data_IF_877547251541
#
_entry.id   IF_877547251541
#
_cell.length_a   1.000
_cell.length_b   1.000
_cell.length_c   1.000
_cell.angle_alpha   90.00
_cell.angle_beta   90.00
_cell.angle_gamma   90.00
#
_symmetry.space_group_name_H-M   'P 1'
#
loop_
_entity.id
_entity.type
_entity.pdbx_description
1 polymer ?
#
# COMPACT_ATOMS: atom_id res chain seq x y z
N UNK A 1 0.25 6.44 9.38
CA UNK A 1 -1.17 5.65 9.47
C UNK A 1 -2.29 6.71 9.74
N UNK A 2 -3.11 7.05 9.09
CA UNK A 2 -4.03 8.01 9.40
C UNK A 2 -5.34 7.07 8.89
N UNK A 3 -6.73 7.80 9.31
CA UNK A 3 -7.93 7.50 9.27
C UNK A 3 -8.71 8.50 8.58
N UNK A 4 -9.34 7.65 7.88
CA UNK A 4 -10.12 9.00 6.75
C UNK A 4 -11.50 8.21 6.73
N UNK A 5 -12.82 9.05 7.16
CA UNK A 5 -14.43 8.14 6.32
C UNK A 5 -14.44 6.53 7.14
N UNK A 6 -13.70 6.31 8.23
CA UNK A 6 -13.93 5.20 8.73
C UNK A 6 -12.70 4.18 8.29
N UNK A 7 -11.91 4.39 7.31
CA UNK A 7 -10.78 3.91 6.38
C UNK A 7 -9.61 4.19 7.22
N UNK A 8 -8.79 2.86 7.27
CA UNK A 8 -7.15 3.37 7.44
C UNK A 8 -5.87 2.90 6.74
N UNK A 9 -5.13 3.91 6.91
CA UNK A 9 -4.23 4.09 5.51
C UNK A 9 -3.11 4.11 5.92
N UNK A 10 -1.97 3.72 5.15
CA UNK A 10 -0.55 3.87 5.32
C UNK A 10 -0.15 5.43 4.62
N UNK A 11 0.65 6.18 4.73
CA UNK A 11 1.18 7.06 4.47
C UNK A 11 2.39 6.80 4.52
N UNK A 12 3.28 6.86 2.97
CA UNK A 12 4.89 7.26 3.57
C UNK A 12 4.97 8.11 2.46
N UNK A 13 6.31 8.96 2.80
CA UNK A 13 6.67 10.17 1.88
C UNK A 13 7.66 9.66 1.28
N UNK A 14 7.44 10.39 0.01
CA UNK A 14 8.96 10.28 -0.86
C UNK A 14 9.23 11.46 -1.04
N UNK A 15 10.83 11.50 -1.19
CA UNK A 15 11.97 12.57 -1.66
C UNK A 15 12.20 12.55 -3.18
N UNK A 16 11.83 11.13 -3.95
CA UNK A 16 12.53 10.81 -5.20
C UNK A 16 12.31 12.29 -6.51
N UNK A 17 13.06 12.64 -6.98
CA UNK A 17 13.02 13.61 -8.33
C UNK A 17 12.36 12.21 -9.55
N UNK A 18 11.21 12.62 -10.09
CA UNK A 18 10.50 12.56 -11.53
C UNK A 18 11.11 13.25 -12.60
N UNK A 19 11.33 14.24 -12.26
CA UNK A 19 11.94 15.80 -13.32
C UNK A 19 11.92 16.90 -12.38
N UNK A 20 12.20 17.69 -12.96
CA UNK A 20 12.22 19.27 -12.82
C UNK A 20 11.18 19.94 -12.34
N UNK A 21 9.93 19.42 -11.99
CA UNK A 21 9.14 20.15 -12.45
C UNK A 21 7.35 19.26 -11.81
N UNK A 22 6.58 19.99 -11.58
CA UNK A 22 5.49 18.80 -10.65
C UNK A 22 4.93 18.21 -12.15
N UNK A 23 5.00 18.71 -13.42
CA UNK A 23 4.72 17.83 -14.27
C UNK A 23 5.17 16.76 -14.92
N UNK A 24 5.65 16.26 -14.27
CA UNK A 24 6.65 15.01 -14.11
C UNK A 24 5.98 13.70 -12.79
N UNK A 25 5.35 14.70 -12.20
CA UNK A 25 4.43 13.48 -10.80
C UNK A 25 3.35 13.18 -11.38
N UNK A 26 3.61 12.51 -12.70
CA UNK A 26 2.11 11.78 -13.42
C UNK A 26 1.62 10.35 -12.28
N UNK A 27 0.64 10.20 -12.69
CA UNK A 27 0.17 8.53 -11.84
C UNK A 27 0.94 7.47 -12.45
N UNK A 28 1.28 7.79 -13.94
CA UNK A 28 2.18 6.91 -14.41
C UNK A 28 3.43 6.61 -14.14
N UNK A 29 3.86 7.79 -14.28
CA UNK A 29 5.68 8.42 -13.92
C UNK A 29 5.86 7.64 -12.39
N UNK A 30 4.68 7.99 -11.63
CA UNK A 30 5.00 7.78 -9.79
C UNK A 30 4.77 6.01 -9.96
N UNK A 31 3.96 5.52 -10.35
CA UNK A 31 3.61 4.43 -10.08
C UNK A 31 5.05 3.30 -10.61
N UNK A 32 5.51 4.07 -12.38
CA UNK A 32 7.15 3.37 -12.61
C UNK A 32 7.73 3.38 -11.59
N UNK A 33 8.24 4.76 -11.13
CA UNK A 33 9.18 4.45 -9.73
C UNK A 33 8.62 3.87 -8.84
N UNK A 34 7.67 3.25 -8.51
CA UNK A 34 7.40 2.98 -7.20
C UNK A 34 7.53 1.50 -7.51
N UNK A 35 7.28 0.78 -8.66
CA UNK A 35 8.13 -0.24 -9.54
C UNK A 35 9.56 -1.05 -9.46
N UNK A 36 9.91 0.53 -10.08
CA UNK A 36 11.74 0.39 -9.84
C UNK A 36 12.35 0.01 -8.65
N UNK A 37 11.69 0.85 -8.09
CA UNK A 37 12.23 0.86 -6.23
C UNK A 37 11.49 -0.40 -5.50
N UNK A 38 10.61 -1.48 -6.06
CA UNK A 38 9.86 -2.20 -5.63
C UNK A 38 8.94 -1.67 -4.04
N UNK A 39 8.76 -0.48 -4.23
CA UNK A 39 7.73 0.17 -3.61
C UNK A 39 6.67 -0.95 -3.16
N UNK A 40 5.93 -1.10 -4.03
CA UNK A 40 4.75 -2.61 -4.52
C UNK A 40 4.81 -3.23 -3.05
N UNK A 41 6.41 -3.80 -3.08
CA UNK A 41 6.73 -4.92 -2.08
C UNK A 41 6.38 -4.40 -0.66
N UNK A 42 7.20 -3.34 -0.49
CA UNK A 42 7.05 -2.21 0.90
C UNK A 42 5.39 -2.18 0.64
N UNK A 43 4.97 -1.52 0.14
CA UNK A 43 3.42 -1.27 0.40
C UNK A 43 2.46 -1.98 0.75
N UNK A 44 2.63 -3.27 -0.09
CA UNK A 44 1.74 -4.93 0.68
C UNK A 44 2.43 -5.18 2.42
N UNK A 45 3.67 -5.33 2.53
CA UNK A 45 4.07 -5.21 3.96
C UNK A 45 3.22 -4.68 4.99
N UNK A 46 3.61 -3.39 4.73
CA UNK A 46 3.27 -2.76 5.46
C UNK A 46 1.64 -2.29 5.84
N UNK A 47 0.64 -2.58 4.52
CA UNK A 47 -0.43 -2.99 4.89
C UNK A 47 -1.19 -4.36 5.24
N UNK A 48 -0.19 -5.51 5.73
CA UNK A 48 -0.24 -6.60 5.93
C UNK A 48 -0.16 -6.69 7.58
N UNK A 49 1.07 -5.66 7.82
CA UNK A 49 0.98 -5.23 9.20
C UNK A 49 -0.10 -4.14 9.71
N UNK A 50 -0.90 -3.52 8.74
CA UNK A 50 -2.28 -2.54 9.41
C UNK A 50 -3.36 -3.64 9.49
N UNK A 51 -2.95 -4.29 8.41
CA UNK A 51 -4.41 -5.54 8.50
C UNK A 51 -4.29 -6.46 10.41
N UNK A 52 -3.12 -7.18 10.07
CA UNK A 52 -3.15 -7.87 11.55
C UNK A 52 -3.37 -7.05 12.54
N UNK A 53 -2.69 -5.53 12.61
CA UNK A 53 -3.41 -4.72 13.67
C UNK A 53 -4.62 -4.26 13.76
N UNK A 54 -5.41 -4.52 12.94
CA UNK A 54 -6.95 -3.85 12.54
C UNK A 54 -7.67 -4.78 13.49
N UNK A 55 -7.25 -6.49 13.13
CA UNK A 55 -7.70 -7.32 13.08
C UNK A 55 -7.93 -7.83 14.57
N UNK A 56 -6.73 -7.31 15.52
CA UNK A 56 -6.57 -7.52 16.66
C UNK A 56 -6.99 -6.76 17.72
N UNK A 57 -7.72 -5.26 16.90
CA UNK A 57 -8.15 -4.00 17.52
C UNK A 57 -9.66 -3.98 17.40
N UNK A 58 -9.79 -4.10 16.37
CA UNK A 58 -11.28 -3.59 16.17
C UNK A 58 -12.06 -4.87 16.12
N UNK A 59 -13.30 -4.84 16.86
CA UNK A 59 -14.44 -5.90 16.98
C UNK A 59 -15.37 -5.48 15.17
N UNK A 60 -15.45 -6.78 14.93
CA UNK A 60 -16.01 -7.11 13.32
C UNK A 60 -15.22 -6.16 12.33
N UNK A 61 -13.84 -6.84 12.53
CA UNK A 61 -12.56 -6.20 11.25
C UNK A 61 -13.45 -6.84 9.92
N UNK A 62 -13.38 -5.92 8.97
CA UNK A 62 -13.33 -6.08 7.84
C UNK A 62 -12.39 -5.44 7.07
N UNK A 63 -11.56 -6.15 5.67
CA UNK A 63 -10.45 -5.62 5.36
C UNK A 63 -11.03 -4.64 3.83
N UNK A 64 -12.19 -5.02 3.28
CA UNK A 64 -12.69 -4.09 2.30
C UNK A 64 -13.18 -2.81 2.78
N UNK A 65 -13.87 -3.09 4.31
CA UNK A 65 -14.47 -1.90 4.42
C UNK A 65 -13.59 -1.16 5.59
N UNK A 66 -12.54 -1.28 6.36
CA UNK A 66 -11.87 -0.49 7.59
C UNK A 66 -10.37 -0.64 6.76
N UNK A 67 -10.00 -0.88 5.91
CA UNK A 67 -8.45 -0.38 5.14
C UNK A 67 -8.71 0.45 4.08
N UNK A 68 -8.36 1.42 4.22
CA UNK A 68 -8.10 1.97 2.98
C UNK A 68 -7.01 2.21 1.84
N UNK A 69 -6.13 1.68 2.13
CA UNK A 69 -5.32 1.12 1.00
C UNK A 69 -3.60 1.98 1.44
N UNK A 70 -2.79 2.12 0.52
CA UNK A 70 -1.04 2.67 1.01
C UNK A 70 -1.30 4.24 0.21
N UNK A 71 -0.97 5.42 1.02
CA UNK A 71 -0.58 6.68 0.02
C UNK A 71 0.74 6.64 0.17
N UNK A 72 1.55 7.03 -1.42
CA UNK A 72 2.65 7.54 -1.23
C UNK A 72 2.94 8.67 -1.80
N UNK A 73 3.45 9.43 -1.38
CA UNK A 73 3.15 10.98 -1.50
C UNK A 73 4.90 11.41 -1.83
N UNK A 74 4.53 11.37 -2.91
CA UNK A 74 5.70 12.28 -3.40
C UNK A 74 5.76 13.87 -3.43
N UNK A 75 6.63 14.46 -2.19
CA UNK A 75 7.09 15.53 -1.85
C UNK A 75 7.26 16.65 -2.88
N UNK A 76 8.04 16.48 -3.90
CA UNK A 76 8.18 17.50 -5.48
C UNK A 76 6.92 17.49 -6.34
N UNK A 77 5.78 16.79 -6.30
CA UNK A 77 5.25 16.89 -7.15
C UNK A 77 4.18 17.10 -6.24
N UNK A 78 3.65 17.99 -5.16
CA UNK A 78 3.24 18.59 -4.20
C UNK A 78 2.14 19.33 -5.07
N UNK A 79 2.31 20.08 -5.84
CA UNK A 79 1.53 21.20 -6.79
C UNK A 79 1.18 20.29 -8.13
N UNK A 80 1.54 19.32 -8.02
CA UNK A 80 0.97 18.81 -9.64
C UNK A 80 -0.32 17.81 -9.43
N UNK A 81 -1.36 17.95 -10.92
CA UNK A 81 -2.82 18.05 -10.38
C UNK A 81 -2.66 16.07 -9.87
N UNK A 82 -2.00 15.32 -9.63
CA UNK A 82 -2.36 14.12 -8.70
C UNK A 82 -1.89 14.29 -6.86
N UNK A 83 -1.67 16.01 -6.33
CA UNK A 83 -0.86 16.23 -5.47
C UNK A 83 0.29 15.61 -4.90
N UNK A 84 0.92 14.71 -5.80
CA UNK A 84 2.24 13.99 -5.34
C UNK A 84 1.78 12.42 -5.09
N UNK A 85 0.56 12.40 -5.01
CA UNK A 85 0.02 10.86 -4.15
C UNK A 85 -0.46 9.53 -5.39
N UNK A 86 0.43 8.90 -4.75
CA UNK A 86 -0.09 7.46 -5.47
C UNK A 86 -1.14 6.46 -4.83
N UNK A 87 -1.71 6.18 -4.71
CA UNK A 87 -2.79 5.66 -3.90
C UNK A 87 -3.25 4.02 -4.75
N UNK A 88 -2.62 2.86 -3.65
CA UNK A 88 -3.23 1.82 -4.14
C UNK A 88 -3.62 1.02 -3.00
N UNK A 89 -4.51 -0.09 -2.98
CA UNK A 89 -5.22 -0.95 -2.15
C UNK A 89 -5.09 -2.34 -3.00
N UNK A 90 -4.47 -3.23 -2.14
CA UNK A 90 -4.25 -4.48 -2.57
C UNK A 90 -5.55 -5.51 -2.40
N UNK A 91 -5.59 -6.83 -3.14
CA UNK A 91 -6.95 -7.23 -3.57
C UNK A 91 -6.85 -7.73 -1.48
N UNK A 92 -8.34 -7.99 -1.26
CA UNK A 92 -8.37 -8.59 -0.11
C UNK A 92 -7.45 -10.31 -0.14
N UNK A 93 -7.98 -10.99 -0.92
CA UNK A 93 -6.96 -12.29 -0.84
C UNK A 93 -5.76 -11.94 -1.03
N UNK A 94 -4.88 -11.14 -1.40
CA UNK A 94 -3.56 -11.08 -0.93
C UNK A 94 -3.18 -10.91 0.23
N UNK A 95 -3.77 -10.36 1.03
CA UNK A 95 -3.68 -9.72 2.06
C UNK A 95 -4.17 -10.85 3.10
N UNK A 96 -5.01 -11.92 2.71
CA UNK A 96 -5.09 -13.08 3.77
C UNK A 96 -4.66 -14.38 3.32
N UNK A 97 -3.77 -14.51 1.82
CA UNK A 97 -2.73 -15.11 1.18
C UNK A 97 -1.67 -15.16 2.19
N UNK A 98 -0.87 -14.00 2.39
CA UNK A 98 -0.03 -13.58 3.09
C UNK A 98 0.21 -13.95 5.02
N UNK A 99 -1.38 -13.31 5.22
CA UNK A 99 -1.79 -13.77 6.41
C UNK A 99 -1.32 -15.06 6.75
N UNK A 100 -1.96 -15.83 6.04
CA UNK A 100 -1.86 -17.26 6.47
C UNK A 100 -0.09 -17.58 6.60
N UNK A 101 0.68 -17.11 5.30
CA UNK A 101 1.82 -17.37 4.96
C UNK A 101 2.60 -17.54 6.11
N UNK A 102 2.64 -16.43 6.93
CA UNK A 102 3.09 -15.65 8.17
C UNK A 102 2.68 -16.37 9.29
N UNK A 103 1.84 -17.10 9.16
CA UNK A 103 1.23 -17.79 10.27
C UNK A 103 1.74 -19.25 10.38
N UNK A 104 2.52 -19.57 9.14
CA UNK A 104 3.09 -20.62 8.80
C UNK A 104 2.41 -21.73 8.49
N UNK A 105 1.23 -21.39 7.47
CA UNK A 105 0.42 -22.05 7.09
C UNK A 105 0.76 -22.66 5.87
N UNK A 106 0.66 -23.53 4.96
CA UNK A 106 1.54 -24.41 4.07
C UNK A 106 0.20 -23.38 2.70
N UNK A 107 0.78 -22.99 1.48
CA UNK A 107 0.23 -22.04 0.56
C UNK A 107 -0.17 -23.74 -0.33
N UNK A 108 -1.56 -24.37 -0.90
CA UNK A 108 -1.65 -25.40 -1.92
C UNK A 108 -0.06 -25.25 -2.86
N UNK A 109 0.49 -24.52 -2.78
CA UNK A 109 1.32 -24.74 -4.21
C UNK A 109 2.92 -25.23 -3.47
N UNK A 110 3.10 -25.88 -2.35
CA UNK A 110 4.68 -25.67 -1.88
C UNK A 110 4.48 -27.34 -1.96
N UNK A 111 3.45 -28.18 -2.43
CA UNK A 111 3.32 -29.93 -1.78
C UNK A 111 4.06 -30.23 -3.92
N UNK A 112 4.30 -29.69 -4.72
CA UNK A 112 5.15 -30.39 -5.70
C UNK A 112 6.31 -29.71 -6.59
N UNK A 113 7.07 -29.94 -5.81
CA UNK A 113 8.41 -29.87 -6.59
C UNK A 113 9.39 -30.91 -5.84
#
# INVERSE_FOLDING_TARGET
>A
VFEHNGQYYVLDYKSNALGESDSAYTDQAMGEALLDKRYDLQYVLYLLALHRLLKARLPDYDYDRDVGGAVYLFLRGIESPTGGAFVDKPPRALMEQLDSLFDGESTEGEAAA
#
